data_IF_438132035633
#
_entry.id   IF_438132035633
#
_cell.length_a   1.000
_cell.length_b   1.000
_cell.length_c   1.000
_cell.angle_alpha   90.00
_cell.angle_beta   90.00
_cell.angle_gamma   90.00
#
_symmetry.space_group_name_H-M   'P 1'
#
loop_
_entity.id
_entity.type
_entity.pdbx_description
1 polymer ?
#
# COMPACT_ATOMS: atom_id res chain seq x y z
N UNK A 1 -4.10 -11.12 11.68
CA UNK A 1 -3.11 -9.96 11.59
C UNK A 1 -2.90 -9.57 9.61
N UNK A 2 -2.83 -8.18 9.77
CA UNK A 2 -2.87 -7.50 8.10
C UNK A 2 -1.36 -7.83 7.70
N UNK A 3 -0.28 -8.34 8.01
CA UNK A 3 0.78 -8.10 7.83
C UNK A 3 2.06 -6.81 8.05
N UNK A 4 0.58 -5.75 8.85
CA UNK A 4 1.15 -4.69 9.19
C UNK A 4 2.43 -4.57 9.87
N UNK A 5 2.82 -5.30 10.81
CA UNK A 5 4.04 -5.35 12.06
C UNK A 5 4.92 -5.99 11.03
N UNK A 6 5.03 -6.72 10.17
CA UNK A 6 6.20 -6.65 8.82
C UNK A 6 7.06 -5.89 8.37
N UNK A 7 6.16 -4.84 7.96
CA UNK A 7 6.70 -3.44 7.39
C UNK A 7 7.77 -2.75 7.97
N UNK A 8 8.85 -2.65 7.09
CA UNK A 8 9.47 -1.31 7.57
C UNK A 8 8.73 -0.18 7.68
N UNK A 9 9.51 0.83 8.21
CA UNK A 9 9.15 2.18 8.33
C UNK A 9 8.66 3.01 6.62
N UNK A 10 10.12 2.56 6.04
CA UNK A 10 9.67 3.02 4.46
C UNK A 10 8.48 2.16 4.07
N UNK A 11 8.03 1.12 4.44
CA UNK A 11 7.22 0.30 3.71
C UNK A 11 5.70 1.07 3.91
N UNK A 12 5.92 1.51 5.87
CA UNK A 12 4.47 1.94 6.02
C UNK A 12 4.46 3.35 5.51
N UNK A 13 5.61 3.93 5.03
CA UNK A 13 5.08 5.22 4.52
C UNK A 13 4.57 5.34 3.17
N UNK A 14 5.24 4.35 2.55
CA UNK A 14 5.06 4.23 1.16
C UNK A 14 3.04 3.81 0.97
N UNK A 15 2.71 2.78 1.91
CA UNK A 15 1.39 2.36 2.19
C UNK A 15 0.73 3.25 2.21
N UNK A 16 0.78 4.24 3.20
CA UNK A 16 -0.07 5.24 3.83
C UNK A 16 0.09 6.27 2.47
N UNK A 17 1.04 6.56 1.43
CA UNK A 17 1.06 7.32 0.37
C UNK A 17 -0.17 6.84 -0.49
N UNK A 18 0.01 5.36 -0.90
CA UNK A 18 -0.85 4.64 -1.61
C UNK A 18 -2.38 4.58 -1.01
N UNK A 19 -2.56 4.79 0.08
CA UNK A 19 -4.19 4.49 0.24
C UNK A 19 -4.38 5.51 0.56
N UNK A 20 -4.12 6.97 0.51
CA UNK A 20 -4.59 8.28 0.67
C UNK A 20 -4.79 8.84 -0.95
N UNK A 21 -4.08 7.47 -1.83
CA UNK A 21 -4.38 7.97 -3.62
C UNK A 21 -5.43 7.53 -3.91
N UNK A 22 -6.21 6.35 -3.08
CA UNK A 22 -7.58 5.61 -3.51
C UNK A 22 -8.77 6.30 -3.29
N UNK A 23 -9.44 6.58 -3.86
CA UNK A 23 -11.01 6.80 -3.92
C UNK A 23 -11.74 5.28 -3.23
N UNK A 24 -12.13 6.06 -1.83
CA UNK A 24 -12.58 4.62 -0.95
C UNK A 24 -12.06 3.40 -0.92
N UNK A 25 -12.37 2.32 -1.58
CA UNK A 25 -11.84 0.83 -1.30
C UNK A 25 -11.31 0.59 -2.11
N UNK A 26 -10.78 1.57 -3.61
CA UNK A 26 -9.66 1.10 -4.35
C UNK A 26 -9.69 1.75 -5.15
N UNK A 27 -8.67 1.70 -6.06
CA UNK A 27 -8.13 3.04 -7.19
C UNK A 27 -6.96 2.80 -7.83
N UNK A 28 -6.86 3.26 -8.85
CA UNK A 28 -5.26 2.99 -9.84
C UNK A 28 -4.35 4.01 -9.51
N UNK A 29 -3.25 2.86 -9.40
CA UNK A 29 -1.68 3.41 -8.87
C UNK A 29 -1.06 3.41 -9.99
N UNK A 30 0.06 4.36 -10.19
CA UNK A 30 0.99 4.38 -10.43
C UNK A 30 2.50 4.14 -9.92
N UNK A 31 3.13 2.95 -9.26
CA UNK A 31 4.29 2.75 -8.57
C UNK A 31 5.49 3.67 -8.42
N UNK A 32 5.95 4.06 -9.57
CA UNK A 32 7.27 4.68 -10.06
C UNK A 32 6.63 6.17 -9.44
N UNK A 33 5.32 7.08 -9.62
CA UNK A 33 5.01 8.16 -9.35
C UNK A 33 4.58 8.16 -7.90
N UNK A 34 4.53 7.40 -7.39
CA UNK A 34 4.67 7.55 -5.62
C UNK A 34 6.18 7.39 -4.91
N UNK A 35 6.85 6.31 -5.82
CA UNK A 35 8.17 6.27 -5.39
C UNK A 35 8.86 7.48 -5.76
N UNK A 36 8.86 8.31 -6.25
CA UNK A 36 9.20 9.64 -6.86
C UNK A 36 8.64 10.51 -5.70
N UNK A 37 7.56 10.66 -5.56
CA UNK A 37 6.70 11.26 -4.15
C UNK A 37 7.25 11.28 -3.06
N UNK A 38 7.34 10.17 -2.33
CA UNK A 38 8.01 9.65 -1.08
C UNK A 38 9.25 9.88 -0.84
N UNK A 39 10.14 9.55 -2.07
CA UNK A 39 11.21 9.91 -2.37
C UNK A 39 12.01 8.27 -1.83
N UNK A 40 11.29 7.11 -2.01
CA UNK A 40 11.96 6.12 -1.87
C UNK A 40 11.44 5.11 -3.19
N UNK A 41 12.11 4.09 -3.10
CA UNK A 41 12.80 3.11 -4.33
C UNK A 41 11.32 2.05 -4.50
N UNK A 42 10.81 2.11 -5.76
CA UNK A 42 9.79 1.59 -6.45
C UNK A 42 9.46 -0.14 -5.91
N UNK A 43 10.67 -0.93 -5.53
CA UNK A 43 10.87 -2.21 -4.84
C UNK A 43 10.12 -2.21 -3.74
N UNK A 44 10.34 -1.03 -3.17
CA UNK A 44 9.77 -1.16 -1.36
C UNK A 44 8.53 -1.07 -1.89
N UNK A 45 7.92 0.24 -2.46
CA UNK A 45 6.17 -0.10 -3.07
C UNK A 45 6.05 -1.63 -3.32
N UNK A 46 6.63 -2.03 -3.87
CA UNK A 46 5.99 -3.74 -4.68
C UNK A 46 6.42 -4.71 -3.51
N UNK A 47 7.21 -4.57 -2.54
CA UNK A 47 7.25 -5.40 -1.30
C UNK A 47 5.97 -5.54 -0.57
N UNK A 48 5.34 -3.59 0.00
CA UNK A 48 4.73 -3.52 0.73
C UNK A 48 3.39 -4.55 0.09
N UNK A 49 3.31 -3.60 -1.03
CA UNK A 49 1.99 -4.40 -1.89
C UNK A 49 1.63 -6.14 -1.80
N UNK A 50 2.76 -6.47 -1.75
CA UNK A 50 2.98 -8.07 -1.97
C UNK A 50 2.75 -8.41 -0.48
N UNK A 51 3.05 -8.15 0.52
CA UNK A 51 2.62 -8.31 1.95
C UNK A 51 1.30 -8.44 1.98
N UNK A 52 0.36 -7.06 1.94
CA UNK A 52 -1.04 -7.13 1.90
C UNK A 52 -1.56 -7.83 0.82
N UNK A 53 -0.95 -8.78 -0.09
CA UNK A 53 -1.51 -9.12 -0.79
C UNK A 53 -1.81 -10.58 -0.28
N UNK A 54 -0.31 -10.85 0.11
CA UNK A 54 -0.01 -12.14 1.05
C UNK A 54 -0.92 -12.44 2.48
N UNK A 55 -1.26 -11.44 2.73
CA UNK A 55 -2.36 -11.66 4.04
C UNK A 55 -3.77 -11.36 3.23
N UNK A 56 -3.85 -11.49 2.31
CA UNK A 56 -5.50 -11.13 2.16
C UNK A 56 -6.04 -10.31 2.25
N UNK A 57 -5.30 -9.07 2.75
CA UNK A 57 -6.31 -7.71 3.12
C UNK A 57 -6.30 -6.90 1.57
N UNK A 58 -5.78 -6.65 0.63
CA UNK A 58 -5.61 -6.28 -0.49
C UNK A 58 -6.12 -6.89 -1.50
N UNK A 59 -6.05 -6.97 -3.40
CA UNK A 59 -6.08 -7.54 -4.26
C UNK A 59 -5.55 -6.44 -5.05
N UNK A 60 -4.58 -6.56 -6.36
CA UNK A 60 -4.10 -6.14 -6.86
C UNK A 60 -3.88 -6.54 -8.39
N UNK A 61 -4.06 -6.07 -9.26
CA UNK A 61 -4.28 -6.19 -10.87
C UNK A 61 -3.28 -5.18 -11.33
N UNK A 62 -1.80 -5.71 -12.11
CA UNK A 62 -1.28 -5.40 -12.90
C UNK A 62 -2.20 -4.43 -14.61
N UNK A 63 -2.47 -3.32 -14.88
CA UNK A 63 -3.21 -3.20 -16.25
C UNK A 63 -1.69 -2.36 -16.97
N UNK A 64 -0.56 -3.26 -16.89
CA UNK A 64 0.94 -2.47 -17.59
C UNK A 64 0.95 -1.49 -17.58
N UNK A 65 1.16 -0.40 -18.58
CA UNK A 65 1.60 1.19 -18.76
C UNK A 65 0.19 1.61 -17.90
N UNK A 66 -0.84 1.61 -17.46
CA UNK A 66 -1.46 2.15 -16.97
C UNK A 66 -1.53 2.30 -15.65
N UNK A 67 -0.88 1.59 -14.90
CA UNK A 67 -0.71 1.27 -13.49
C UNK A 67 -1.09 -0.06 -12.93
N UNK A 68 -1.40 -0.25 -12.04
CA UNK A 68 -1.93 -1.30 -11.13
C UNK A 68 -3.02 -0.43 -10.14
N UNK A 69 -3.94 -1.49 -10.62
CA UNK A 69 -5.23 -1.00 -9.47
C UNK A 69 -4.92 -2.20 -8.53
N UNK A 70 -5.42 -1.33 -7.37
CA UNK A 70 -5.38 -1.67 -5.81
C UNK A 70 -6.94 -1.77 -5.53
N UNK A 71 -7.62 -2.87 -4.72
CA UNK A 71 -8.80 -2.51 -4.12
C UNK A 71 -8.72 -3.53 -2.33
N UNK A 72 -8.96 -2.58 -1.52
CA UNK A 72 -9.02 -3.27 -0.02
C UNK A 72 -10.07 -4.06 0.36
N UNK A 73 -9.31 -5.34 0.56
CA UNK A 73 -10.59 -6.23 0.87
C UNK A 73 -10.91 -6.00 2.11
N UNK A 74 -10.63 -5.70 3.03
CA UNK A 74 -10.45 -5.53 4.66
C UNK A 74 -10.86 -4.16 4.87
N UNK A 75 -12.10 -3.61 5.40
CA UNK A 75 -12.18 -2.24 5.88
C UNK A 75 -11.52 -1.46 6.75
N UNK A 76 -10.61 -2.78 7.74
CA UNK A 76 -10.32 -2.39 9.01
C UNK A 76 -8.56 -1.97 8.62
N UNK A 77 -8.16 -2.27 7.15
CA UNK A 77 -6.99 -2.08 7.08
C UNK A 77 -6.41 -0.50 7.15
N UNK A 78 -6.89 0.63 6.81
CA UNK A 78 -6.49 2.42 7.09
C UNK A 78 -6.43 2.26 8.01
N UNK A 79 -7.69 1.72 9.57
CA UNK A 79 -7.61 2.50 10.71
C UNK A 79 -6.49 1.63 11.53
N UNK A 80 -6.15 0.60 11.25
CA UNK A 80 -5.20 -0.62 11.87
C UNK A 80 -3.46 0.09 11.10
N UNK A 81 -3.59 0.79 9.98
CA UNK A 81 -2.21 1.18 9.53
C UNK A 81 -2.07 2.46 9.93
N UNK A 82 -3.45 3.67 10.89
CA UNK A 82 -3.01 5.05 11.28
C UNK A 82 -2.47 4.46 12.79
N UNK A 83 -2.64 3.59 13.38
CA UNK A 83 -2.82 2.73 14.98
C UNK A 83 -1.17 2.34 14.75
N UNK A 84 -0.73 1.99 13.72
CA UNK A 84 0.39 1.58 14.21
C UNK A 84 1.41 2.75 13.75
N UNK A 85 1.48 3.42 13.03
CA UNK A 85 2.04 4.48 12.72
C UNK A 85 2.14 5.73 13.58
N UNK A 86 1.16 6.02 14.94
CA UNK A 86 0.89 6.59 15.69
C UNK A 86 1.80 6.37 16.81
N UNK A 87 2.52 4.82 16.81
CA UNK A 87 3.60 4.08 17.53
C UNK A 87 5.03 4.33 16.98
N UNK A 88 4.90 5.10 16.34
CA UNK A 88 6.20 5.59 15.92
C UNK A 88 6.56 6.51 16.05
#
# INVERSE_FOLDING_TARGET
QMAIGTLSYSELEAVEHIFKELEGNEGLLVASRIADRVGITRSVIVNALRKFESAGVIESRSLGMKGTHIKILNDKLIPELEKVRSNY
#
